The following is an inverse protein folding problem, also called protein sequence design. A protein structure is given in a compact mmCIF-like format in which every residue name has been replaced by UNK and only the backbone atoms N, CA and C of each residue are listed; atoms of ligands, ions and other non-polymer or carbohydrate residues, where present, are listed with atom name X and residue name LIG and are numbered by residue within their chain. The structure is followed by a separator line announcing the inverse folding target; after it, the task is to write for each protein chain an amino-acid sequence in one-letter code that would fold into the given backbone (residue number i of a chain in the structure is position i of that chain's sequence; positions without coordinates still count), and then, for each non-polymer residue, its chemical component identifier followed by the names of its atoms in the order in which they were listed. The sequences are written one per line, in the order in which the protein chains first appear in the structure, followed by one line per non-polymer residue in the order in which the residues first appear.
data_IF_254888548097
#
_entry.id   IF_254888548097
#
_cell.length_a   1.000
_cell.length_b   1.000
_cell.length_c   1.000
_cell.angle_alpha   90.00
_cell.angle_beta   90.00
_cell.angle_gamma   90.00
#
_symmetry.space_group_name_H-M   'P 1'
#
loop_
_entity.id
_entity.type
_entity.pdbx_description
1 polymer ?
#
# COMPACT_ATOMS: atom_id res chain seq x y z
N UNK A 1 9.61 4.98 11.35
CA UNK A 1 8.39 5.77 10.53
C UNK A 1 7.77 4.58 10.16
N UNK A 2 6.30 5.32 10.61
CA UNK A 2 5.20 3.85 10.73
C UNK A 2 4.89 3.55 9.42
N UNK A 3 4.84 2.49 8.98
CA UNK A 3 4.42 1.52 7.94
C UNK A 3 3.39 2.60 7.37
N UNK A 4 2.03 2.47 8.09
CA UNK A 4 1.01 3.33 8.20
C UNK A 4 1.37 4.91 7.14
N UNK A 5 2.58 5.79 7.66
CA UNK A 5 2.31 6.90 7.56
C UNK A 5 3.14 6.45 5.87
N UNK A 6 3.64 5.96 5.34
CA UNK A 6 4.28 5.41 4.14
C UNK A 6 3.56 4.71 2.74
N UNK A 7 2.04 4.17 3.41
CA UNK A 7 1.04 3.81 2.63
C UNK A 7 0.16 5.14 2.59
N UNK A 8 0.27 5.61 3.62
CA UNK A 8 -1.12 7.00 3.61
C UNK A 8 -0.29 8.17 2.68
N UNK A 9 1.14 8.53 2.83
CA UNK A 9 1.57 9.70 1.84
C UNK A 9 1.86 8.64 0.14
N UNK A 10 1.97 7.48 -0.34
CA UNK A 10 1.17 7.27 -1.17
C UNK A 10 0.21 6.58 -1.93
N UNK A 11 -0.41 6.56 -1.22
CA UNK A 11 -2.39 7.05 -1.29
C UNK A 11 -2.18 8.42 -2.04
N UNK A 12 -1.94 9.63 -0.72
CA UNK A 12 -2.18 10.68 -0.87
C UNK A 12 -1.49 11.08 -2.26
N UNK A 13 -0.29 10.77 -2.77
CA UNK A 13 0.29 11.00 -3.95
C UNK A 13 -0.59 10.63 -5.31
N UNK A 14 -1.03 9.64 -5.12
CA UNK A 14 -2.04 8.90 -6.48
C UNK A 14 -3.10 9.61 -6.50
N UNK A 15 -3.84 9.58 -5.13
CA UNK A 15 -5.40 10.19 -5.00
C UNK A 15 -4.99 11.60 -5.19
N UNK A 16 -3.75 12.53 -5.64
CA UNK A 16 -3.99 13.64 -5.74
C UNK A 16 -4.31 14.49 -4.44
N UNK A 17 -4.53 14.34 -3.50
CA UNK A 17 -5.44 14.53 -2.22
C UNK A 17 -4.62 14.63 -0.77
N UNK A 18 -4.63 15.73 -0.39
CA UNK A 18 -3.78 16.47 0.43
C UNK A 18 -4.53 16.27 2.00
N UNK A 19 -5.52 15.35 2.04
CA UNK A 19 -6.08 15.29 3.27
C UNK A 19 -6.84 13.39 3.24
N UNK A 20 -6.14 12.84 3.41
CA UNK A 20 -6.95 11.10 3.42
C UNK A 20 -6.72 10.92 4.99
N UNK A 21 -8.12 10.16 5.41
CA UNK A 21 -8.02 9.85 6.74
C UNK A 21 -7.70 8.09 6.57
N UNK A 22 -6.59 7.62 6.29
CA UNK A 22 -6.10 6.47 6.59
C UNK A 22 -6.22 5.50 7.67
N UNK A 23 -6.93 4.77 7.38
CA UNK A 23 -6.57 4.04 8.96
C UNK A 23 -6.23 2.08 8.70
N UNK A 24 -6.11 1.45 9.15
CA UNK A 24 -5.87 0.13 9.22
C UNK A 24 -7.13 -0.72 8.46
N UNK A 25 -8.31 -0.26 8.83
CA UNK A 25 -9.63 -0.81 8.51
C UNK A 25 -10.24 -0.37 7.38
N UNK A 26 -9.23 0.73 6.63
CA UNK A 26 -9.74 1.13 5.42
C UNK A 26 -9.66 0.35 4.27
N UNK A 27 -10.47 -0.48 3.10
CA UNK A 27 -10.57 -0.42 2.32
C UNK A 27 -10.43 0.39 0.94
N UNK A 28 -9.00 0.14 0.25
CA UNK A 28 -8.43 0.70 -1.13
C UNK A 28 -9.95 0.94 -1.83
N UNK A 29 -10.38 -0.25 -2.24
CA UNK A 29 -11.38 -0.17 -3.42
C UNK A 29 -12.73 0.57 -2.52
N UNK A 30 -13.17 -0.02 -1.59
CA UNK A 30 -14.92 0.37 -0.70
C UNK A 30 -14.91 2.15 -0.49
N UNK A 31 -13.44 2.54 0.18
CA UNK A 31 -13.53 3.72 0.90
C UNK A 31 -12.70 4.62 -0.06
N UNK A 32 -11.54 4.12 -0.51
CA UNK A 32 -10.87 5.33 -1.32
C UNK A 32 -11.37 4.95 -2.89
N UNK A 33 -12.21 4.29 -3.60
CA UNK A 33 -12.47 3.97 -4.83
C UNK A 33 -11.29 4.11 -5.85
N UNK A 34 -10.49 3.22 -5.24
CA UNK A 34 -9.13 3.16 -6.00
C UNK A 34 -8.94 1.78 -7.01
N UNK A 35 -9.25 2.10 -8.14
CA UNK A 35 -9.38 1.65 -9.13
C UNK A 35 -8.57 0.62 -9.37
N UNK A 36 -8.09 -0.48 -9.88
CA UNK A 36 -6.77 -1.49 -10.58
C UNK A 36 -5.81 -0.56 -11.10
N UNK A 37 -5.61 -0.15 -11.70
CA UNK A 37 -4.99 1.60 -12.24
C UNK A 37 -4.16 1.83 -11.67
N UNK A 38 -4.93 2.69 -10.47
CA UNK A 38 -4.71 3.57 -9.58
C UNK A 38 -3.90 2.48 -8.37
N UNK A 39 -4.38 1.39 -8.23
CA UNK A 39 -3.97 0.32 -7.61
C UNK A 39 -2.79 -0.06 -7.80
N UNK A 40 -2.00 -0.35 -8.86
CA UNK A 40 -0.91 -0.78 -9.30
C UNK A 40 0.08 0.83 -9.37
N UNK A 41 -0.32 1.85 -9.45
CA UNK A 41 0.48 3.15 -9.44
C UNK A 41 0.63 3.37 -8.09
N UNK A 42 -0.16 3.12 -7.51
CA UNK A 42 0.10 2.84 -5.56
C UNK A 42 1.15 2.31 -5.22
N UNK A 43 1.33 0.91 -5.49
CA UNK A 43 2.19 -0.11 -5.53
C UNK A 43 3.48 0.30 -6.15
N UNK A 44 3.86 1.00 -7.29
CA UNK A 44 4.99 1.25 -7.71
C UNK A 44 5.30 2.49 -7.10
N UNK A 45 4.50 3.41 -6.64
CA UNK A 45 4.86 4.62 -5.68
C UNK A 45 5.84 4.27 -4.04
N UNK A 46 4.90 3.35 -3.25
CA UNK A 46 5.07 2.52 -2.55
C UNK A 46 6.67 1.82 -2.29
N UNK A 47 6.68 1.08 -3.59
CA UNK A 47 8.04 0.35 -3.81
C UNK A 47 9.59 1.49 -3.96
N UNK A 48 9.00 2.40 -4.77
CA UNK A 48 10.07 3.60 -4.60
C UNK A 48 10.04 4.27 -3.03
N UNK A 49 9.30 4.17 -2.14
CA UNK A 49 9.68 4.46 -0.56
C UNK A 49 10.48 3.51 0.12
N UNK A 50 10.34 2.41 -0.02
CA UNK A 50 11.14 1.57 0.58
C UNK A 50 11.88 0.81 -0.07
N UNK A 51 13.23 1.58 0.68
CA UNK A 51 14.26 0.61 -0.03
C UNK A 51 14.04 -1.00 -0.27
N UNK A 52 14.53 -1.84 -1.02
CA UNK A 52 14.41 -2.93 -1.06
C UNK A 52 12.87 -3.90 -1.24
N UNK A 53 11.81 -2.81 -1.49
CA UNK A 53 10.79 -3.58 -1.62
C UNK A 53 10.77 -4.08 -2.95
N UNK A 54 10.27 -5.09 -3.11
CA UNK A 54 10.11 -5.39 -4.74
C UNK A 54 8.22 -5.75 -4.78
N UNK A 55 6.89 -5.43 -5.09
CA UNK A 55 5.51 -5.93 -5.28
C UNK A 55 5.77 -6.91 -6.91
N UNK A 56 5.22 -8.16 -6.07
CA UNK A 56 5.77 -8.73 -8.35
C UNK A 56 4.07 -8.79 -8.37
N UNK A 57 3.92 -7.97 -9.99
CA UNK A 57 2.89 -7.97 -10.37
C UNK A 57 2.42 -8.89 -10.75
N UNK A 58 2.61 -10.13 -10.89
CA UNK A 58 2.22 -11.68 -11.08
C UNK A 58 1.27 -11.91 -9.85
N UNK A 59 1.50 -11.69 -8.64
CA UNK A 59 1.07 -11.66 -7.24
C UNK A 59 0.59 -10.64 -7.10
N UNK A 60 0.24 -9.69 -7.48
CA UNK A 60 -0.04 -8.14 -7.32
C UNK A 60 -1.78 -8.73 -7.97
N UNK A 61 -2.47 -9.15 -7.60
CA UNK A 61 -4.33 -8.74 -7.61
C UNK A 61 -4.81 -7.93 -6.47
N UNK A 62 -6.01 -6.92 -7.23
CA UNK A 62 -6.58 -6.16 -6.21
C UNK A 62 -7.04 -6.94 -5.03
N UNK A 63 -7.60 -8.38 -5.03
CA UNK A 63 -7.54 -9.39 -4.21
C UNK A 63 -6.57 -9.61 -3.32
N UNK A 64 -5.41 -9.75 -3.44
CA UNK A 64 -3.94 -9.98 -2.87
C UNK A 64 -4.18 -8.64 -1.48
N UNK A 65 -4.42 -7.53 -1.15
CA UNK A 65 -4.85 -6.85 -0.66
C UNK A 65 -6.38 -5.84 -0.27
N UNK A 66 -7.12 -6.06 0.34
CA UNK A 66 -8.18 -5.45 0.51
C UNK A 66 -8.40 -4.26 1.17
N UNK A 67 -7.25 -4.33 2.35
CA UNK A 67 -7.23 -3.13 3.13
C UNK A 67 -5.67 -2.99 3.32
N UNK A 68 -6.06 -2.02 4.01
CA UNK A 68 -4.43 -0.89 4.65
C UNK A 68 -3.72 -2.19 5.73
N UNK A 69 -4.70 -2.02 6.57
CA UNK A 69 -3.74 -3.48 7.95
C UNK A 69 -3.42 -4.68 6.68
N UNK A 70 -3.79 -5.31 6.02
CA UNK A 70 -3.52 -6.83 4.96
C UNK A 70 -2.47 -5.68 4.47
N UNK A 71 -1.96 -4.90 4.29
CA UNK A 71 -0.91 -4.50 3.42
C UNK A 71 0.35 -3.82 4.27
N UNK A 72 0.08 -3.63 5.73
CA UNK A 72 0.74 -3.30 6.87
C UNK A 72 1.49 -4.93 7.16
N UNK A 73 0.46 -6.20 7.55
CA UNK A 73 0.58 -6.65 7.86
C UNK A 73 1.67 -7.62 6.87
N UNK A 74 1.33 -7.62 5.87
CA UNK A 74 2.35 -8.31 4.86
C UNK A 74 3.82 -7.55 4.42
N UNK A 75 3.71 -6.31 4.74
CA UNK A 75 5.00 -5.34 5.19
C UNK A 75 5.87 -5.44 6.13
N UNK A 76 5.17 -5.91 7.59
CA UNK A 76 5.71 -6.24 8.44
C UNK A 76 6.23 -7.49 8.23
N UNK A 77 5.69 -8.52 7.69
CA UNK A 77 6.19 -9.89 7.49
C UNK A 77 7.48 -10.24 7.07
N UNK A 78 7.58 -9.00 5.76
CA UNK A 78 8.39 -9.09 4.64
C UNK A 78 9.67 -8.56 5.38
N UNK A 79 9.78 -7.15 6.07
CA UNK A 79 10.68 -7.07 6.69
C UNK A 79 11.43 -8.43 7.58
N UNK A 80 10.20 -8.52 8.75
CA UNK A 80 11.03 -9.47 9.43
C UNK A 80 11.69 -10.77 8.57
N UNK A 81 11.42 -10.92 7.30
CA UNK A 81 11.95 -12.23 6.76
C UNK A 81 12.98 -11.61 5.99
N UNK A 82 12.83 -10.46 5.44
CA UNK A 82 14.73 -9.90 5.23
C UNK A 82 15.44 -9.36 5.84
N UNK A 83 15.50 -9.28 7.35
CA UNK A 83 15.93 -9.29 8.43
C UNK A 83 16.46 -10.41 8.74
N UNK A 84 16.17 -11.64 8.45
CA UNK A 84 16.40 -13.14 8.93
C UNK A 84 17.45 -13.98 8.45
#
# INVERSE_FOLDING_TARGET
METLDIIKQALQDVLETSSLNVTEKTRFEEDLDLDSVNFVQFLLTLEDSIEGLMFDPDHISQHSFSSVGSLIAWLDAWQGAESA
#
